data_IF_001381650913
#
_entry.id   IF_001381650913
#
_cell.length_a   1.000
_cell.length_b   1.000
_cell.length_c   1.000
_cell.angle_alpha   90.00
_cell.angle_beta   90.00
_cell.angle_gamma   90.00
#
_symmetry.space_group_name_H-M   'P 1'
#
loop_
_entity.id
_entity.type
_entity.pdbx_description
1 polymer ?
#
# COMPACT_ATOMS: atom_id res chain seq x y z
N UNK A 1 18.63 -30.90 -8.67
CA UNK A 1 18.25 -29.57 -8.88
C UNK A 1 17.31 -29.37 -8.01
N UNK A 2 17.38 -28.32 -7.00
CA UNK A 2 16.51 -28.15 -6.17
C UNK A 2 15.74 -26.97 -6.96
N UNK A 3 14.07 -27.29 -6.67
CA UNK A 3 13.13 -26.48 -7.56
C UNK A 3 12.14 -25.47 -6.80
N UNK A 4 12.36 -24.56 -6.45
CA UNK A 4 11.46 -23.44 -6.23
C UNK A 4 9.94 -22.31 -7.30
N UNK A 5 8.76 -22.76 -6.32
CA UNK A 5 7.78 -21.85 -7.11
C UNK A 5 7.39 -20.94 -6.23
N UNK A 6 6.80 -19.97 -6.85
CA UNK A 6 6.38 -18.72 -6.58
C UNK A 6 5.17 -18.21 -7.17
N UNK A 7 4.44 -18.09 -6.01
CA UNK A 7 2.51 -17.98 -6.85
C UNK A 7 2.31 -16.80 -7.00
N UNK A 8 2.46 -16.32 -7.90
CA UNK A 8 1.40 -14.47 -7.70
C UNK A 8 2.95 -13.40 -8.66
N UNK A 9 2.72 -12.94 -9.64
CA UNK A 9 3.87 -12.32 -10.29
C UNK A 9 3.91 -10.68 -10.09
N UNK A 10 3.04 -10.57 -8.58
CA UNK A 10 3.40 -9.30 -7.98
C UNK A 10 4.60 -8.88 -7.48
N UNK A 11 5.04 -8.08 -7.09
CA UNK A 11 5.96 -6.88 -6.41
C UNK A 11 6.45 -7.91 -5.83
N UNK A 12 5.74 -8.33 -4.35
CA UNK A 12 6.03 -9.46 -3.68
C UNK A 12 6.86 -10.20 -3.92
N UNK A 13 6.26 -11.15 -5.12
CA UNK A 13 6.36 -12.79 -5.65
C UNK A 13 7.75 -12.00 -6.22
N UNK A 14 7.69 -10.77 -7.34
CA UNK A 14 9.20 -10.87 -8.34
C UNK A 14 10.57 -10.26 -7.53
N UNK A 15 10.01 -10.02 -6.04
CA UNK A 15 11.43 -9.74 -5.54
C UNK A 15 11.36 -10.50 -4.68
N UNK A 16 10.54 -11.53 -4.09
CA UNK A 16 11.34 -12.36 -3.32
C UNK A 16 12.27 -13.69 -4.55
N UNK A 17 11.48 -13.44 -5.88
CA UNK A 17 12.16 -14.65 -6.70
C UNK A 17 13.50 -13.98 -7.15
N UNK A 18 13.46 -12.67 -7.38
CA UNK A 18 14.99 -12.46 -7.32
C UNK A 18 16.05 -12.70 -6.34
N UNK A 19 15.59 -12.37 -5.37
CA UNK A 19 16.16 -12.53 -3.92
C UNK A 19 16.51 -13.67 -3.73
N UNK A 20 16.13 -14.97 -4.32
CA UNK A 20 16.32 -16.39 -4.13
C UNK A 20 17.08 -16.71 -4.91
N UNK A 21 17.33 -16.00 -6.58
CA UNK A 21 17.98 -16.50 -7.61
C UNK A 21 19.48 -16.14 -7.21
N UNK A 22 19.29 -15.08 -6.87
CA UNK A 22 20.58 -14.01 -6.28
C UNK A 22 22.08 -15.11 -5.08
N UNK A 23 20.62 -15.77 -3.97
CA UNK A 23 21.59 -16.92 -3.31
C UNK A 23 21.38 -18.17 -3.62
N UNK A 24 20.63 -18.37 -4.41
CA UNK A 24 20.35 -19.98 -5.18
C UNK A 24 20.77 -19.58 -6.77
N UNK A 25 21.67 -19.12 -7.66
CA UNK A 25 21.79 -19.21 -8.91
C UNK A 25 21.75 -20.69 -9.41
N UNK A 26 21.82 -21.99 -9.00
CA UNK A 26 21.89 -23.12 -9.60
C UNK A 26 20.14 -23.93 -9.16
N UNK A 27 19.90 -22.75 -8.73
CA UNK A 27 18.42 -23.66 -8.60
C UNK A 27 17.18 -23.44 -9.47
N UNK A 28 16.23 -24.25 -10.09
CA UNK A 28 15.16 -23.96 -10.66
C UNK A 28 14.29 -23.05 -10.38
N UNK A 29 13.97 -21.81 -10.84
CA UNK A 29 13.29 -20.67 -10.01
C UNK A 29 12.02 -20.89 -11.37
N UNK A 30 10.97 -21.42 -10.83
CA UNK A 30 9.42 -21.08 -11.43
C UNK A 30 8.64 -19.81 -10.55
N UNK A 31 7.87 -18.92 -11.27
CA UNK A 31 7.14 -17.92 -10.71
C UNK A 31 5.94 -17.99 -11.52
N UNK A 32 4.65 -18.10 -11.04
CA UNK A 32 3.39 -18.61 -11.48
C UNK A 32 2.90 -17.27 -11.38
N UNK A 33 2.50 -16.74 -12.75
CA UNK A 33 0.94 -15.72 -12.37
C UNK A 33 -0.02 -15.86 -13.37
N UNK A 34 -1.43 -15.45 -12.96
CA UNK A 34 -2.84 -15.90 -13.39
C UNK A 34 -3.29 -15.03 -14.40
N UNK A 35 -2.30 -13.92 -14.48
CA UNK A 35 -2.61 -12.87 -15.51
C UNK A 35 -1.83 -12.90 -16.43
N UNK A 36 -2.27 -12.43 -17.61
CA UNK A 36 -1.44 -12.04 -18.77
C UNK A 36 0.06 -11.11 -18.88
N UNK A 37 0.03 -10.63 -18.03
CA UNK A 37 1.10 -9.24 -17.24
C UNK A 37 1.77 -9.88 -16.00
N UNK A 38 2.68 -9.62 -15.46
CA UNK A 38 3.39 -9.31 -14.69
C UNK A 38 2.41 -7.98 -13.35
N UNK A 39 2.99 -7.75 -11.90
CA UNK A 39 2.63 -6.53 -11.47
C UNK A 39 1.95 -6.67 -10.57
N UNK A 40 0.80 -7.95 -10.80
CA UNK A 40 -0.34 -7.66 -9.69
C UNK A 40 -1.68 -6.12 -9.67
N UNK A 41 -1.17 -5.30 -8.90
CA UNK A 41 -2.11 -4.34 -8.60
C UNK A 41 -0.94 -2.87 -9.40
N UNK A 42 0.09 -3.17 -9.14
CA UNK A 42 1.01 -2.01 -10.02
C UNK A 42 0.55 -2.00 -11.83
N UNK A 43 0.00 -0.96 -12.25
CA UNK A 43 -0.22 -0.74 -13.52
C UNK A 43 -0.04 0.65 -13.54
N UNK A 44 1.02 1.03 -14.73
CA UNK A 44 0.77 2.16 -15.66
C UNK A 44 -0.05 2.37 -16.72
N UNK A 45 -0.93 2.93 -17.41
CA UNK A 45 -1.45 3.27 -18.99
C UNK A 45 -1.10 4.48 -19.07
N UNK A 46 -0.69 4.30 -20.44
CA UNK A 46 0.03 5.96 -21.42
C UNK A 46 -0.92 5.92 -22.43
N UNK A 47 -1.91 6.99 -21.97
CA UNK A 47 -3.21 6.60 -23.13
C UNK A 47 -3.26 8.42 -23.45
N UNK A 48 -3.50 9.10 -24.64
CA UNK A 48 -3.56 10.55 -25.26
C UNK A 48 -2.64 11.45 -24.43
N UNK A 49 -1.52 10.61 -24.25
CA UNK A 49 -0.41 11.77 -23.62
C UNK A 49 -0.60 11.42 -22.14
N UNK A 50 -1.78 11.41 -21.21
CA UNK A 50 -1.83 11.30 -19.87
C UNK A 50 -0.70 9.88 -19.33
N UNK A 51 -0.15 10.02 -18.73
CA UNK A 51 -0.08 8.69 -17.71
C UNK A 51 -0.35 8.41 -16.36
N UNK A 52 -1.53 7.68 -16.42
CA UNK A 52 -2.26 6.84 -15.46
C UNK A 52 -1.84 6.18 -14.54
N UNK A 53 -1.73 6.02 -13.03
CA UNK A 53 -1.32 4.87 -12.48
C UNK A 53 -3.10 4.37 -11.93
N UNK A 54 -3.14 3.03 -12.02
CA UNK A 54 -3.57 2.11 -11.51
C UNK A 54 -3.93 1.44 -10.20
N UNK A 55 -2.91 1.86 -9.67
CA UNK A 55 -2.70 1.34 -8.05
C UNK A 55 -1.72 2.57 -7.46
N UNK A 56 -0.86 1.94 -7.17
CA UNK A 56 0.15 2.99 -6.06
C UNK A 56 0.67 4.25 -6.77
N UNK A 57 0.85 5.18 -6.09
CA UNK A 57 1.42 6.09 -7.17
C UNK A 57 3.08 6.43 -6.73
N UNK A 58 3.69 5.40 -5.92
CA UNK A 58 5.04 5.72 -5.76
C UNK A 58 5.62 5.04 -5.07
N UNK A 59 6.62 4.98 -4.46
CA UNK A 59 7.16 4.52 -2.49
C UNK A 59 7.75 5.87 -2.38
N UNK A 60 8.34 5.64 -0.58
CA UNK A 60 9.10 6.63 -0.22
C UNK A 60 10.91 5.82 -0.36
N UNK A 61 11.47 6.91 -0.63
CA UNK A 61 12.69 6.62 -0.86
C UNK A 61 13.85 6.37 0.30
N UNK A 62 13.52 6.73 1.20
CA UNK A 62 13.99 6.18 2.36
C UNK A 62 14.57 4.84 2.97
N UNK A 63 13.71 3.94 2.32
CA UNK A 63 13.72 2.27 2.21
C UNK A 63 15.04 1.87 1.74
N UNK A 64 16.19 1.24 2.12
CA UNK A 64 17.48 1.17 1.61
C UNK A 64 17.27 -0.22 0.46
N UNK A 65 16.27 -1.11 0.89
CA UNK A 65 16.11 -2.21 0.22
C UNK A 65 15.36 -1.87 -1.05
N UNK A 66 14.58 -1.07 -1.17
CA UNK A 66 14.07 -0.89 -2.57
C UNK A 66 14.52 -0.25 -3.29
N UNK A 67 15.50 0.96 -2.81
CA UNK A 67 16.57 1.54 -3.75
C UNK A 67 17.50 0.51 -4.25
N UNK A 68 18.04 -0.24 -3.24
CA UNK A 68 18.76 -1.57 -3.71
C UNK A 68 18.12 -2.45 -4.76
N UNK A 69 17.11 -2.55 -4.85
CA UNK A 69 16.56 -3.34 -5.84
C UNK A 69 15.97 -2.56 -7.48
N UNK A 70 15.92 -0.98 -7.39
CA UNK A 70 15.86 -0.34 -8.08
C UNK A 70 17.21 -0.02 -9.09
N UNK A 71 18.51 0.31 -7.87
CA UNK A 71 19.79 -0.18 -9.00
C UNK A 71 20.11 -1.48 -9.64
N UNK A 72 19.85 -2.69 -9.10
CA UNK A 72 20.08 -4.14 -9.29
C UNK A 72 19.57 -3.96 -10.63
N UNK A 73 18.14 -3.48 -10.81
CA UNK A 73 17.10 -3.21 -12.03
C UNK A 73 17.69 -2.45 -13.24
N UNK A 74 18.33 -1.48 -13.04
CA UNK A 74 19.07 -0.52 -13.99
C UNK A 74 18.32 0.34 -14.08
N UNK A 75 17.38 0.72 -13.02
CA UNK A 75 16.79 1.99 -12.94
C UNK A 75 16.55 3.40 -12.00
N UNK A 76 17.85 3.75 -11.51
CA UNK A 76 18.52 4.72 -11.13
C UNK A 76 17.79 5.80 -11.56
N UNK A 77 18.76 5.83 -12.96
CA UNK A 77 18.17 7.18 -13.88
C UNK A 77 16.59 7.11 -14.61
N UNK A 78 15.76 6.34 -14.24
CA UNK A 78 14.37 6.15 -14.18
C UNK A 78 13.42 6.91 -13.25
N UNK A 79 14.37 6.96 -12.18
CA UNK A 79 13.78 8.05 -11.03
C UNK A 79 12.74 8.94 -11.41
N UNK A 80 11.77 9.33 -10.70
CA UNK A 80 10.76 10.49 -10.78
C UNK A 80 10.40 11.38 -9.43
N UNK A 81 10.83 12.12 -8.75
CA UNK A 81 11.01 12.71 -7.70
C UNK A 81 9.88 13.32 -7.33
N UNK A 82 8.78 13.09 -6.73
CA UNK A 82 7.72 14.37 -6.40
C UNK A 82 8.13 15.46 -6.54
N UNK A 83 7.39 16.62 -7.33
CA UNK A 83 7.74 17.95 -6.58
C UNK A 83 7.14 18.37 -5.36
N UNK A 84 7.96 19.73 -4.69
CA UNK A 84 7.81 20.03 -3.72
C UNK A 84 6.55 20.64 -3.77
N UNK A 85 5.43 21.23 -4.77
CA UNK A 85 4.04 21.11 -4.21
C UNK A 85 3.68 20.10 -3.48
N UNK A 86 3.82 18.78 -4.17
CA UNK A 86 3.34 17.60 -3.05
C UNK A 86 3.37 17.52 -1.92
N UNK A 87 4.01 18.22 -1.30
CA UNK A 87 4.54 18.70 -0.09
C UNK A 87 3.10 19.37 1.05
N UNK A 88 2.20 19.68 -0.07
CA UNK A 88 0.91 20.81 0.74
C UNK A 88 -0.57 19.28 0.34
N UNK A 89 -0.87 19.35 1.35
CA UNK A 89 -2.01 17.92 1.52
C UNK A 89 -3.12 18.85 1.71
N UNK A 90 -4.55 18.76 1.74
CA UNK A 90 -5.42 18.90 2.22
C UNK A 90 -6.26 18.01 2.46
N UNK A 91 -7.72 18.53 3.12
CA UNK A 91 -8.44 17.82 3.58
C UNK A 91 -10.10 18.82 3.20
N UNK A 92 -10.50 17.94 3.29
CA UNK A 92 -11.84 18.50 2.51
C UNK A 92 -12.66 18.27 3.67
N UNK A 93 -13.45 19.71 3.87
CA UNK A 93 -14.17 20.07 5.65
C UNK A 93 -15.45 21.09 5.59
N UNK A 94 -16.58 20.86 6.08
CA UNK A 94 -17.32 22.30 6.20
C UNK A 94 -17.70 22.66 4.67
N UNK A 95 -17.63 22.35 3.57
CA UNK A 95 -17.93 22.08 2.30
C UNK A 95 -16.45 23.09 1.52
N UNK A 96 -15.12 23.14 2.28
CA UNK A 96 -13.84 23.66 1.50
C UNK A 96 -12.81 23.04 1.76
N UNK A 97 -11.70 23.31 0.82
CA UNK A 97 -10.36 22.25 1.43
C UNK A 97 -9.99 23.33 2.32
N UNK A 98 -9.09 22.38 3.18
CA UNK A 98 -8.34 22.94 4.38
C UNK A 98 -7.38 22.94 3.90
N UNK A 99 -5.60 23.23 4.29
CA UNK A 99 -4.56 23.00 4.39
C UNK A 99 -4.10 21.93 5.42
N UNK A 100 -3.59 20.90 5.19
CA UNK A 100 -3.25 20.08 6.14
C UNK A 100 -1.65 21.06 6.98
N UNK A 101 -2.01 21.50 8.68
CA UNK A 101 -0.70 22.11 8.74
C UNK A 101 0.60 21.52 8.96
N UNK A 102 1.71 22.26 8.04
CA UNK A 102 3.25 21.83 8.31
C UNK A 102 4.24 21.82 9.18
N UNK A 103 3.34 22.80 10.60
CA UNK A 103 4.57 23.48 11.77
C UNK A 103 2.89 23.87 12.82
N UNK A 104 3.83 24.35 14.18
CA UNK A 104 3.12 24.83 15.02
C UNK A 104 2.01 25.89 14.87
N UNK A 105 3.05 27.02 14.35
CA UNK A 105 2.12 27.94 13.84
C UNK A 105 1.07 28.20 12.89
N UNK A 106 1.63 27.31 11.55
CA UNK A 106 0.12 26.98 10.83
C UNK A 106 -1.02 25.75 11.75
N UNK A 107 -0.98 24.96 12.38
CA UNK A 107 -1.75 24.36 12.87
C UNK A 107 -2.16 25.44 14.19
N UNK A 108 -1.82 26.47 14.80
CA UNK A 108 -2.78 27.22 15.35
C UNK A 108 -3.64 28.88 14.60
N UNK A 109 -2.75 28.36 13.24
CA UNK A 109 -3.86 29.55 12.19
C UNK A 109 -4.99 28.95 11.72
N UNK A 110 -4.67 27.79 11.42
CA UNK A 110 -6.20 26.76 10.89
C UNK A 110 -7.36 26.40 11.33
N UNK A 111 -8.12 26.56 11.05
CA UNK A 111 -9.53 26.36 11.35
C UNK A 111 -9.75 24.67 11.05
N UNK A 112 -9.09 24.15 10.40
CA UNK A 112 -9.13 23.19 10.48
C UNK A 112 -9.67 21.78 11.79
N UNK A 113 -9.29 22.48 12.98
CA UNK A 113 -10.20 21.70 13.98
C UNK A 113 -10.33 23.07 15.18
N UNK A 114 -11.73 22.66 16.02
CA UNK A 114 -11.57 23.54 16.72
C UNK A 114 -11.42 23.74 17.56
N UNK A 115 -11.04 24.93 18.31
CA UNK A 115 -10.02 25.80 19.61
C UNK A 115 -9.88 24.47 20.61
N UNK A 116 -10.66 24.06 20.85
CA UNK A 116 -11.35 22.64 22.00
C UNK A 116 -10.29 21.60 21.49
N UNK A 117 -10.39 21.15 20.29
CA UNK A 117 -9.80 20.07 19.32
C UNK A 117 -8.44 20.06 19.51
N UNK A 118 -7.51 21.90 19.53
CA UNK A 118 -6.45 22.01 19.39
C UNK A 118 -6.02 21.96 21.07
N UNK A 119 -6.32 22.32 21.81
CA UNK A 119 -6.48 22.14 22.90
C UNK A 119 -5.87 20.53 23.37
N UNK A 120 -6.86 19.78 23.23
CA UNK A 120 -7.20 18.85 23.14
C UNK A 120 -5.98 17.62 22.98
N UNK A 121 -5.33 18.66 21.77
CA UNK A 121 -4.01 17.74 21.13
C UNK A 121 -2.54 18.39 21.99
N UNK A 122 -2.41 19.27 22.45
CA UNK A 122 -1.68 20.05 23.20
C UNK A 122 -1.57 18.82 24.58
N UNK A 123 -2.92 18.66 25.02
CA UNK A 123 -2.78 17.78 26.33
C UNK A 123 -2.31 16.57 26.21
N UNK A 124 -1.76 16.27 25.05
CA UNK A 124 -1.78 14.42 24.64
C UNK A 124 -0.65 14.09 25.90
N UNK A 125 0.38 14.80 26.32
CA UNK A 125 1.32 14.06 26.98
C UNK A 125 0.69 13.83 28.41
N UNK A 126 -0.81 14.58 28.76
CA UNK A 126 -1.56 13.91 30.16
C UNK A 126 -2.62 12.95 30.06
N UNK A 127 -2.57 12.53 28.45
CA UNK A 127 -3.61 11.48 28.37
C UNK A 127 -2.94 10.00 28.91
N UNK A 128 -4.28 9.26 29.01
CA UNK A 128 -4.38 8.00 29.80
C UNK A 128 -3.48 7.26 29.27
N UNK A 129 -2.96 6.09 29.62
CA UNK A 129 -2.21 5.09 29.32
C UNK A 129 -3.01 4.17 28.64
N UNK A 130 -2.30 3.38 27.82
CA UNK A 130 -3.02 2.52 26.64
C UNK A 130 -3.68 1.23 27.49
N UNK A 131 -5.19 0.71 27.49
CA UNK A 131 -5.16 -0.84 28.03
C UNK A 131 -4.77 -1.49 27.37
N UNK A 132 -4.84 -2.73 28.09
CA UNK A 132 -3.62 -4.18 27.47
C UNK A 132 -4.59 -4.66 26.64
N UNK A 133 -3.44 -4.95 25.56
CA UNK A 133 -4.41 -5.89 24.30
C UNK A 133 -4.12 -4.56 23.35
N UNK A 134 -4.74 -5.24 22.07
CA UNK A 134 -4.42 -4.27 20.87
C UNK A 134 -6.10 -3.45 20.63
N UNK A 135 -5.70 -2.27 20.49
CA UNK A 135 -6.69 -1.53 20.34
C UNK A 135 -6.90 -0.62 18.12
N UNK A 136 -8.20 -0.36 18.57
CA UNK A 136 -8.39 0.33 17.30
C UNK A 136 -7.63 1.50 16.69
N UNK A 137 -7.27 2.05 15.52
CA UNK A 137 -6.61 3.27 15.10
C UNK A 137 -7.24 4.63 15.89
N UNK A 138 -8.79 4.62 15.84
CA UNK A 138 -9.81 5.32 16.22
C UNK A 138 -9.70 5.81 17.62
N UNK A 139 -9.64 4.73 18.04
CA UNK A 139 -9.86 4.61 19.69
C UNK A 139 -8.34 5.05 20.63
N UNK A 140 -7.18 4.67 19.76
CA UNK A 140 -5.61 4.73 20.06
C UNK A 140 -5.77 6.97 19.75
N UNK A 141 -6.69 6.91 18.72
CA UNK A 141 -6.02 8.82 18.20
C UNK A 141 -7.32 9.40 18.91
N UNK A 142 -8.55 9.07 19.65
CA UNK A 142 -9.35 9.45 20.58
C UNK A 142 -9.11 9.53 21.86
N UNK A 143 -8.40 8.77 22.64
CA UNK A 143 -7.37 9.10 24.29
C UNK A 143 -6.73 9.62 23.67
N UNK A 144 -5.56 9.70 22.88
CA UNK A 144 -4.66 10.33 22.88
C UNK A 144 -4.26 11.80 22.66
N UNK A 145 -5.32 12.28 21.26
CA UNK A 145 -5.65 13.65 20.45
C UNK A 145 -6.92 14.13 20.26
N UNK A 146 -8.02 13.26 21.22
CA UNK A 146 -9.37 13.63 21.35
C UNK A 146 -10.37 13.03 19.96
N UNK A 147 -11.49 13.25 20.33
CA UNK A 147 -12.28 12.76 19.09
C UNK A 147 -12.69 13.88 17.80
N UNK A 148 -12.23 14.75 18.31
CA UNK A 148 -12.25 15.66 16.68
C UNK A 148 -11.02 15.87 15.93
N UNK A 149 -10.06 15.02 15.95
CA UNK A 149 -8.77 14.94 15.55
C UNK A 149 -8.52 13.61 15.08
N UNK A 150 -9.12 12.95 15.92
CA UNK A 150 -9.28 11.41 15.58
C UNK A 150 -9.88 11.29 14.04
N UNK A 151 -11.20 11.78 13.85
CA UNK A 151 -12.03 11.67 13.47
C UNK A 151 -11.88 12.85 11.82
N UNK A 152 -11.11 13.78 11.63
CA UNK A 152 -10.70 14.52 11.02
C UNK A 152 -9.33 14.19 10.37
N UNK A 153 -8.52 14.26 10.80
CA UNK A 153 -6.94 13.91 10.64
C UNK A 153 -6.41 12.50 10.38
N UNK A 154 -6.72 11.68 11.53
CA UNK A 154 -6.35 10.49 11.63
C UNK A 154 -7.21 9.10 10.90
N UNK A 155 -8.46 9.26 10.41
CA UNK A 155 -9.35 8.67 9.59
C UNK A 155 -9.39 8.96 8.31
N UNK A 156 -9.12 10.35 7.87
CA UNK A 156 -8.80 10.40 6.89
C UNK A 156 -7.27 9.95 6.19
N UNK A 157 -6.47 10.13 7.17
CA UNK A 157 -5.36 9.49 6.92
C UNK A 157 -5.45 8.06 6.91
N UNK A 158 -5.90 7.26 7.42
CA UNK A 158 -6.67 5.84 7.19
C UNK A 158 -7.17 5.52 6.42
N UNK A 159 -7.72 6.53 5.69
CA UNK A 159 -8.74 5.95 4.40
C UNK A 159 -7.66 6.24 2.94
N UNK A 160 -7.17 7.13 3.13
CA UNK A 160 -6.19 7.43 2.20
C UNK A 160 -4.93 6.53 2.10
N UNK A 161 -4.40 5.92 2.87
CA UNK A 161 -3.76 4.90 2.87
C UNK A 161 -4.07 3.45 2.57
N UNK A 162 -5.01 2.85 3.46
CA UNK A 162 -5.57 1.75 3.41
C UNK A 162 -6.85 1.91 3.07
N UNK A 163 -7.46 2.85 2.82
CA UNK A 163 -9.13 2.65 2.30
C UNK A 163 -9.86 1.80 3.21
N UNK A 164 -9.12 2.36 4.22
CA UNK A 164 -10.05 1.32 5.84
C UNK A 164 -11.00 1.87 6.28
N UNK A 165 -11.50 1.51 7.45
CA UNK A 165 -11.93 2.10 8.45
C UNK A 165 -11.10 1.74 9.58
N UNK A 166 -10.86 3.31 10.37
CA UNK A 166 -10.13 3.39 11.19
C UNK A 166 -11.00 3.16 12.82
N UNK A 167 -11.88 2.56 12.77
CA UNK A 167 -12.56 1.90 14.00
C UNK A 167 -12.18 0.40 14.08
N UNK A 168 -12.31 -0.13 12.72
CA UNK A 168 -11.94 -1.53 12.92
C UNK A 168 -10.05 -1.85 12.66
N UNK A 169 -9.28 -0.95 11.99
CA UNK A 169 -8.40 -1.85 12.07
C UNK A 169 -7.29 -1.25 12.89
N UNK A 170 -5.87 -1.94 13.42
CA UNK A 170 -5.37 -2.31 14.81
C UNK A 170 -4.60 -1.54 14.27
N UNK A 171 -4.10 -0.62 15.39
CA UNK A 171 -3.10 0.90 15.73
C UNK A 171 -1.75 -0.30 15.60
N UNK A 172 -1.60 -1.27 15.89
CA UNK A 172 -0.56 -1.84 16.05
C UNK A 172 0.56 -3.02 15.07
N UNK A 173 -0.57 -3.45 14.45
CA UNK A 173 -0.97 -4.05 12.80
C UNK A 173 -0.21 -2.84 11.28
N UNK A 174 -0.86 -1.82 11.74
CA UNK A 174 -0.96 -0.21 10.72
C UNK A 174 0.11 0.55 11.13
N UNK A 175 0.34 0.78 12.35
CA UNK A 175 1.01 2.16 12.87
C UNK A 175 2.00 1.01 13.81
N UNK A 176 2.81 0.23 14.05
CA UNK A 176 3.40 -0.31 14.60
C UNK A 176 4.66 0.57 15.28
N UNK A 177 5.34 1.99 15.28
CA UNK A 177 6.14 2.97 15.19
C UNK A 177 5.30 3.74 16.21
N UNK A 178 3.72 3.82 16.01
CA UNK A 178 3.18 4.90 16.86
C UNK A 178 2.98 3.87 18.36
N UNK A 179 2.78 3.21 18.29
CA UNK A 179 2.65 1.49 19.40
C UNK A 179 3.73 1.69 20.29
N UNK A 180 5.02 1.62 19.78
CA UNK A 180 6.25 1.80 20.20
C UNK A 180 6.60 3.21 21.21
N UNK A 181 6.30 4.11 20.16
CA UNK A 181 6.39 5.70 20.61
C UNK A 181 5.40 6.10 22.21
N UNK A 182 4.02 4.90 22.18
CA UNK A 182 3.52 5.12 23.45
C UNK A 182 4.51 3.92 24.08
N UNK A 183 4.72 2.71 24.49
CA UNK A 183 5.02 1.87 24.95
C UNK A 183 6.33 2.77 25.72
N UNK A 184 7.21 2.85 25.04
CA UNK A 184 8.66 3.30 25.63
C UNK A 184 8.47 4.67 26.53
N UNK A 185 7.65 5.68 25.46
CA UNK A 185 8.26 6.83 26.04
C UNK A 185 6.70 7.55 26.67
N UNK A 186 5.73 6.81 26.78
CA UNK A 186 4.15 6.86 27.54
C UNK A 186 3.34 8.15 26.89
N UNK A 187 3.76 9.12 25.58
CA UNK A 187 3.29 9.71 25.01
C UNK A 187 4.06 10.39 23.75
N UNK A 188 3.39 10.75 22.76
CA UNK A 188 3.52 11.00 21.04
C UNK A 188 4.41 12.22 21.30
N UNK A 189 4.57 13.25 21.94
CA UNK A 189 5.26 14.10 22.21
C UNK A 189 6.37 14.04 23.09
N UNK A 190 6.32 13.01 23.68
CA UNK A 190 7.25 13.28 24.47
C UNK A 190 8.52 12.26 23.72
N UNK A 191 8.39 11.20 23.36
CA UNK A 191 8.70 10.15 21.92
C UNK A 191 9.44 11.14 20.74
N UNK A 192 8.56 12.13 20.37
CA UNK A 192 8.83 13.18 19.65
C UNK A 192 9.83 13.93 19.85
N UNK A 193 10.32 14.39 20.82
CA UNK A 193 11.04 15.42 21.76
C UNK A 193 12.64 14.41 22.03
N UNK A 194 12.02 12.94 22.22
CA UNK A 194 13.20 12.05 22.53
C UNK A 194 14.10 12.06 21.35
N UNK A 195 13.22 11.91 19.99
CA UNK A 195 13.98 11.72 19.08
C UNK A 195 14.74 12.83 18.06
N UNK A 196 13.84 14.23 18.27
CA UNK A 196 14.61 15.24 18.02
C UNK A 196 15.79 15.59 18.80
N UNK A 197 16.12 15.58 19.89
CA UNK A 197 17.33 15.44 20.98
C UNK A 197 18.35 14.32 20.77
N UNK A 198 17.91 12.88 20.09
CA UNK A 198 19.09 12.37 19.59
C UNK A 198 19.28 12.41 18.55
N UNK A 199 18.51 13.51 17.33
CA UNK A 199 18.88 13.58 16.05
C UNK A 199 19.63 14.95 16.04
N UNK A 200 20.00 15.69 16.92
CA UNK A 200 20.45 16.95 17.37
C UNK A 200 22.34 16.48 17.75
N UNK A 201 21.86 15.21 18.29
CA UNK A 201 23.36 14.70 19.28
C UNK A 201 24.19 14.44 18.07
N UNK A 202 23.56 13.24 16.80
CA UNK A 202 23.70 12.64 15.77
C UNK A 202 23.86 13.54 14.24
N UNK A 203 24.08 14.93 14.33
CA UNK A 203 24.16 15.79 13.36
C UNK A 203 25.42 16.10 13.07
N UNK A 204 25.92 15.38 11.96
CA UNK A 204 27.32 14.97 11.40
C UNK A 204 27.19 14.96 9.70
N UNK A 205 26.58 13.74 9.46
CA UNK A 205 25.98 13.37 8.19
C UNK A 205 24.46 12.98 7.35
N UNK A 206 23.55 13.60 7.52
CA UNK A 206 22.70 13.15 6.88
C UNK A 206 21.53 14.53 6.04
N UNK A 207 22.28 14.68 4.70
CA UNK A 207 21.34 15.37 3.91
C UNK A 207 20.08 14.57 3.48
N UNK A 208 18.75 14.85 4.05
CA UNK A 208 17.59 14.33 3.66
C UNK A 208 16.11 14.59 4.66
N UNK A 209 15.02 14.26 3.72
CA UNK A 209 13.92 14.55 4.71
C UNK A 209 14.06 13.18 5.26
N UNK A 210 13.39 13.75 7.10
CA UNK A 210 13.43 12.81 7.58
C UNK A 210 12.58 11.40 7.47
N UNK A 211 11.36 11.84 6.58
CA UNK A 211 10.16 11.13 6.15
C UNK A 211 10.54 11.00 4.69
N UNK A 212 11.35 10.66 3.91
CA UNK A 212 11.83 10.11 2.36
C UNK A 212 10.67 11.38 1.63
N UNK A 213 11.40 11.01 0.26
CA UNK A 213 10.49 11.75 -0.85
C UNK A 213 9.50 10.86 -1.17
N UNK A 214 8.63 11.35 -1.85
CA UNK A 214 7.73 10.50 -2.86
C UNK A 214 7.94 10.60 -4.11
N UNK A 215 8.47 8.91 -4.57
CA UNK A 215 9.28 8.60 -6.22
C UNK A 215 8.58 7.92 -6.57
N UNK A 216 8.68 7.82 -7.89
CA UNK A 216 8.14 7.05 -8.98
C UNK A 216 9.15 6.16 -10.02
N UNK A 217 8.70 6.66 -11.31
CA UNK A 217 9.98 6.58 -12.33
C UNK A 217 9.05 7.09 -13.43
N UNK A 218 9.93 7.84 -14.57
CA UNK A 218 9.36 8.68 -15.72
C UNK A 218 7.89 8.02 -16.58
N UNK A 219 8.29 6.65 -16.31
CA UNK A 219 7.13 5.70 -17.27
C UNK A 219 5.95 5.53 -16.44
N UNK A 220 5.77 5.52 -14.75
CA UNK A 220 5.22 4.98 -14.29
C UNK A 220 5.70 4.27 -13.58
N UNK A 221 4.98 3.52 -12.14
CA UNK A 221 4.94 2.60 -11.04
C UNK A 221 5.29 1.18 -11.43
N UNK A 222 4.63 0.86 -13.03
CA UNK A 222 4.57 -0.34 -13.70
C UNK A 222 6.80 -0.77 -14.28
N UNK A 223 6.65 0.54 -14.30
CA UNK A 223 8.43 -0.11 -14.66
C UNK A 223 9.37 -0.72 -13.93
N UNK A 224 9.19 -0.57 -12.37
CA UNK A 224 9.70 -1.24 -11.18
C UNK A 224 8.87 -3.03 -11.48
N UNK A 225 7.91 -3.43 -11.88
CA UNK A 225 7.53 -4.52 -11.96
C UNK A 225 7.77 -5.15 -13.70
N UNK A 226 7.85 -4.62 -14.48
CA UNK A 226 8.16 -4.71 -15.65
C UNK A 226 9.71 -5.17 -16.21
N UNK A 227 10.56 -4.34 -15.63
CA UNK A 227 12.06 -4.59 -15.12
C UNK A 227 12.19 -6.00 -14.50
N UNK A 228 11.22 -5.98 -13.15
CA UNK A 228 11.66 -7.18 -12.37
C UNK A 228 11.33 -8.84 -13.24
N UNK A 229 9.84 -8.61 -13.99
CA UNK A 229 9.71 -9.65 -14.61
C UNK A 229 10.47 -9.91 -15.97
N UNK A 230 11.27 -8.69 -16.76
CA UNK A 230 12.89 -8.94 -17.57
C UNK A 230 13.51 -9.59 -17.42
N UNK A 231 13.86 -9.10 -15.61
CA UNK A 231 15.03 -9.92 -15.00
C UNK A 231 14.79 -11.35 -15.07
N UNK A 232 13.73 -11.57 -14.48
CA UNK A 232 13.45 -13.02 -14.58
C UNK A 232 13.03 -13.95 -15.37
N UNK A 233 13.00 -13.39 -16.46
CA UNK A 233 12.89 -14.21 -18.03
C UNK A 233 12.54 -15.38 -18.12
N UNK A 234 12.49 -16.44 -18.43
CA UNK A 234 11.66 -17.84 -19.00
C UNK A 234 11.40 -18.06 -17.28
N UNK A 235 12.22 -17.61 -16.38
CA UNK A 235 11.35 -17.73 -15.01
C UNK A 235 9.89 -17.35 -14.66
N UNK A 236 9.54 -16.64 -15.33
CA UNK A 236 8.51 -16.34 -15.11
C UNK A 236 7.04 -16.71 -16.15
N UNK A 237 6.06 -17.75 -15.43
CA UNK A 237 5.01 -18.06 -16.67
C UNK A 237 3.70 -17.00 -16.18
N UNK A 238 3.45 -16.31 -17.39
CA UNK A 238 1.79 -15.71 -17.59
C UNK A 238 0.97 -16.38 -18.05
N UNK A 239 -0.29 -15.82 -17.35
CA UNK A 239 -1.85 -17.06 -18.03
C UNK A 239 -1.48 -18.43 -17.27
N UNK A 240 -0.54 -18.43 -16.37
CA UNK A 240 -0.69 -19.71 -15.47
C UNK A 240 -0.95 -20.33 -14.16
N UNK A 241 -2.16 -19.53 -13.83
CA UNK A 241 -2.91 -19.84 -12.72
C UNK A 241 -2.19 -21.19 -11.89
N UNK A 242 -1.93 -21.10 -10.88
CA UNK A 242 -1.99 -22.28 -9.82
C UNK A 242 -3.23 -22.48 -9.53
N UNK A 243 -3.66 -23.39 -9.13
CA UNK A 243 -5.32 -24.59 -8.87
C UNK A 243 -5.52 -24.90 -7.40
N UNK A 244 -4.38 -25.72 -7.22
CA UNK A 244 -4.21 -26.67 -5.87
C UNK A 244 -2.61 -26.84 -5.33
N UNK A 245 -2.19 -27.15 -4.43
CA UNK A 245 -1.37 -27.75 -3.89
C UNK A 245 -1.21 -28.70 -3.53
N UNK A 246 -0.63 -29.96 -3.29
CA UNK A 246 -0.53 -31.12 -2.96
C UNK A 246 0.99 -31.20 -2.14
N UNK A 247 1.38 -31.86 -0.49
CA UNK A 247 2.17 -32.30 -0.59
C UNK A 247 2.46 -33.53 -1.40
N UNK A 248 3.78 -33.88 -1.61
CA UNK A 248 4.59 -35.43 -1.75
C UNK A 248 5.53 -35.48 -1.36
N UNK A 249 6.00 -36.70 -1.29
CA UNK A 249 6.94 -37.21 -0.75
C UNK A 249 8.51 -36.50 -0.64
N UNK A 250 8.71 -35.31 -1.88
CA UNK A 250 10.08 -34.79 -2.15
C UNK A 250 9.74 -33.55 -1.93
N UNK A 251 8.41 -33.13 -1.50
CA UNK A 251 8.14 -31.01 -1.13
C UNK A 251 6.72 -31.21 -1.58
N UNK A 252 6.28 -30.08 -2.64
CA UNK A 252 4.76 -29.69 -2.93
C UNK A 252 4.68 -29.92 -4.37
N UNK A 253 3.59 -30.43 -4.90
CA UNK A 253 3.45 -30.37 -6.49
C UNK A 253 1.87 -29.34 -6.57
N UNK A 254 2.69 -28.31 -7.56
CA UNK A 254 1.49 -27.19 -8.15
C UNK A 254 0.41 -27.89 -9.16
N UNK A 255 -0.27 -28.12 -8.94
CA UNK A 255 -1.27 -27.76 -9.82
C UNK A 255 -1.98 -26.68 -11.16
N UNK A 256 -1.36 -26.61 -12.21
CA UNK A 256 -1.28 -25.75 -13.16
C UNK A 256 -2.27 -26.07 -14.28
N UNK A 257 -3.02 -25.13 -15.29
CA UNK A 257 -3.66 -25.12 -16.04
C UNK A 257 -2.88 -25.64 -17.33
N UNK A 258 -3.50 -26.59 -18.15
CA UNK A 258 -3.00 -27.46 -19.05
C UNK A 258 -1.31 -27.98 -19.12
N UNK A 259 -0.90 -28.37 -17.78
CA UNK A 259 -0.05 -29.23 -17.95
C UNK A 259 -0.06 -30.08 -16.74
N UNK A 260 1.20 -31.26 -16.68
CA UNK A 260 1.73 -31.87 -15.39
C UNK A 260 2.27 -31.02 -14.36
N UNK A 261 1.78 -31.52 -13.43
CA UNK A 261 1.57 -30.65 -12.25
C UNK A 261 3.39 -29.86 -11.86
N UNK A 262 3.55 -28.99 -11.45
CA UNK A 262 4.78 -28.61 -11.13
C UNK A 262 5.37 -28.69 -10.10
N UNK A 263 6.05 -29.91 -9.71
CA UNK A 263 6.73 -30.11 -8.24
C UNK A 263 8.04 -29.19 -8.00
N UNK A 264 8.20 -28.62 -6.87
CA UNK A 264 8.99 -27.96 -6.07
C UNK A 264 9.23 -28.62 -4.59
N UNK A 265 10.77 -28.02 -4.02
CA UNK A 265 10.82 -28.22 -2.53
C UNK A 265 10.32 -27.15 -2.04
N UNK A 266 10.29 -25.89 -2.72
CA UNK A 266 10.07 -24.94 -1.62
C UNK A 266 8.66 -24.05 -2.29
N UNK A 267 7.63 -23.77 -2.34
CA UNK A 267 6.47 -22.63 -2.59
C UNK A 267 6.50 -22.00 -1.91
N UNK A 268 6.43 -20.59 -2.64
CA UNK A 268 6.10 -18.91 -2.24
C UNK A 268 5.00 -18.65 -2.41
N UNK A 269 3.74 -18.78 -1.90
CA UNK A 269 2.48 -18.03 -2.01
C UNK A 269 2.37 -16.56 -1.71
N UNK A 270 2.70 -15.82 -2.54
CA UNK A 270 2.65 -14.33 -2.74
C UNK A 270 1.39 -13.63 -3.59
N UNK A 271 0.58 -14.42 -3.57
CA UNK A 271 -0.59 -14.06 -3.74
C UNK A 271 -1.58 -13.20 -3.13
N UNK A 272 -2.56 -12.60 -2.98
CA UNK A 272 -3.53 -12.10 -2.15
C UNK A 272 -4.04 -13.38 -1.28
N UNK A 273 -4.24 -13.37 0.06
CA UNK A 273 -3.98 -14.06 1.23
C UNK A 273 -5.82 -15.16 0.54
N UNK A 274 -6.77 -14.33 0.54
CA UNK A 274 -7.91 -15.02 -0.21
C UNK A 274 -7.96 -15.60 -1.53
N UNK A 275 -7.12 -15.38 -2.18
CA UNK A 275 -6.76 -16.28 -3.53
C UNK A 275 -5.46 -17.06 -3.12
N UNK A 276 -4.87 -16.94 -2.09
CA UNK A 276 -3.90 -18.12 -1.41
C UNK A 276 -4.30 -19.87 -0.79
N UNK A 277 -5.73 -19.16 -0.24
CA UNK A 277 -6.28 -19.61 0.54
C UNK A 277 -6.87 -20.98 0.27
N UNK A 278 -7.40 -20.85 -0.95
CA UNK A 278 -8.14 -22.09 -1.65
C UNK A 278 -7.13 -23.24 -2.43
N UNK A 279 -5.99 -22.54 -2.04
CA UNK A 279 -4.25 -23.34 -2.87
C UNK A 279 -4.01 -24.38 -1.78
N UNK A 280 -3.94 -23.91 -0.63
CA UNK A 280 -3.56 -25.02 0.56
C UNK A 280 -4.67 -25.59 1.16
N UNK A 281 -5.92 -25.36 0.91
CA UNK A 281 -7.35 -25.82 1.46
C UNK A 281 -6.87 -27.68 1.03
N UNK A 282 -7.27 -28.85 1.66
CA UNK A 282 -6.72 -29.55 1.62
C UNK A 282 -5.39 -30.37 2.15
N UNK A 283 -4.50 -29.45 2.00
CA UNK A 283 -3.31 -29.76 3.01
C UNK A 283 -2.85 -29.04 4.35
N UNK A 284 -3.87 -28.00 4.65
CA UNK A 284 -4.18 -27.86 6.42
C UNK A 284 -5.57 -26.74 5.94
N UNK A 285 -6.55 -27.71 6.61
CA UNK A 285 -7.86 -26.51 6.16
C UNK A 285 -7.87 -25.44 7.07
N UNK A 286 -7.28 -25.88 8.60
CA UNK A 286 -7.30 -24.48 9.13
C UNK A 286 -6.31 -23.02 9.15
N UNK A 287 -5.18 -23.76 7.85
CA UNK A 287 -4.46 -22.43 7.49
C UNK A 287 -5.37 -21.92 6.45
N UNK A 288 -6.08 -22.71 5.60
CA UNK A 288 -6.43 -21.98 4.49
C UNK A 288 -8.04 -21.39 5.35
N UNK A 289 -8.44 -21.39 6.16
CA UNK A 289 -9.34 -20.62 6.85
C UNK A 289 -8.66 -19.19 7.41
N UNK A 290 -7.37 -19.22 8.14
CA UNK A 290 -6.47 -17.93 8.45
C UNK A 290 -6.54 -17.16 7.21
N UNK A 291 -6.08 -17.93 6.21
CA UNK A 291 -5.74 -16.96 5.34
C UNK A 291 -7.33 -16.22 4.76
N UNK A 292 -8.30 -17.14 4.54
CA UNK A 292 -9.61 -16.70 3.95
C UNK A 292 -10.36 -15.70 4.73
N UNK A 293 -9.90 -15.50 5.80
CA UNK A 293 -10.27 -14.40 6.61
C UNK A 293 -9.19 -12.89 7.29
N UNK A 294 -8.50 -13.18 6.63
CA UNK A 294 -7.73 -11.68 6.09
C UNK A 294 -8.55 -11.07 5.21
N UNK A 295 -9.39 -9.87 6.20
CA UNK A 295 -9.89 -8.70 4.41
C UNK A 295 -9.70 -8.21 3.55
N UNK A 296 -10.07 -7.77 2.93
CA UNK A 296 -9.57 -6.98 1.65
C UNK A 296 -11.05 -6.03 1.22
N UNK A 297 -10.62 -4.57 1.29
CA UNK A 297 -11.19 -3.28 0.67
C UNK A 297 -10.98 -3.73 -1.11
N UNK A 298 -12.03 -3.53 -1.31
CA UNK A 298 -12.28 -3.41 -2.71
C UNK A 298 -12.44 -1.40 -3.08
N UNK A 299 -11.50 -1.18 -3.85
CA UNK A 299 -11.30 0.52 -4.47
C UNK A 299 -11.54 0.49 -5.58
N UNK A 300 -12.15 1.43 -6.67
CA UNK A 300 -12.01 2.12 -7.53
C UNK A 300 -11.05 3.45 -7.81
N UNK A 301 -10.32 3.06 -9.13
CA UNK A 301 -9.52 4.31 -8.92
C UNK A 301 -10.24 4.72 -10.90
N UNK A 302 -10.87 6.30 -10.30
CA UNK A 302 -11.46 7.08 -12.01
C UNK A 302 -10.15 8.10 -11.96
N UNK A 303 -9.33 7.88 -13.29
CA UNK A 303 -8.64 8.90 -13.57
C UNK A 303 -9.28 10.18 -14.34
N UNK A 304 -9.34 11.05 -14.30
CA UNK A 304 -9.64 12.16 -15.34
C UNK A 304 -8.78 13.18 -15.32
N UNK A 305 -8.91 13.48 -16.81
CA UNK A 305 -8.05 14.57 -17.80
C UNK A 305 -9.24 15.66 -17.77
N UNK A 306 -8.35 16.68 -18.21
CA UNK A 306 -8.79 18.41 -18.13
C UNK A 306 -7.90 19.33 -18.59
N UNK A 307 -8.34 20.05 -19.45
CA UNK A 307 -7.92 21.60 -19.70
C UNK A 307 -7.39 22.10 -18.43
N UNK A 308 -6.33 22.88 -18.37
CA UNK A 308 -6.15 23.14 -17.42
C UNK A 308 -6.67 24.74 -16.69
N UNK A 309 -6.98 25.21 -17.52
CA UNK A 309 -7.80 26.36 -17.85
C UNK A 309 -9.43 26.49 -17.60
N UNK A 310 -9.68 25.47 -17.21
CA UNK A 310 -11.43 24.54 -16.88
C UNK A 310 -11.04 24.81 -15.25
N UNK A 311 -10.18 24.79 -14.92
CA UNK A 311 -10.26 24.40 -13.21
C UNK A 311 -10.12 25.81 -12.57
N UNK A 312 -11.21 25.94 -11.82
CA UNK A 312 -11.29 26.68 -10.98
C UNK A 312 -10.47 27.39 -9.93
N UNK A 313 -9.29 26.41 -10.01
CA UNK A 313 -7.75 26.82 -8.97
C UNK A 313 -6.73 26.39 -9.54
N UNK A 314 -5.83 26.83 -9.55
CA UNK A 314 -4.65 25.91 -10.20
C UNK A 314 -4.07 24.34 -8.93
N UNK A 315 -3.70 23.09 -8.99
CA UNK A 315 -3.17 22.33 -8.80
C UNK A 315 -2.23 22.47 -8.27
N UNK A 316 -1.89 22.88 -6.96
CA UNK A 316 -0.57 22.93 -6.15
C UNK A 316 -0.27 22.40 -4.91
N UNK A 317 -0.58 21.37 -5.02
CA UNK A 317 -0.63 20.18 -3.88
C UNK A 317 -0.62 18.73 -4.34
N UNK A 318 -0.20 17.67 -3.41
CA UNK A 318 -0.44 16.53 -3.96
C UNK A 318 -2.11 15.92 -4.03
N UNK A 319 -3.35 16.63 -3.46
CA UNK A 319 -4.39 16.04 -3.45
C UNK A 319 -4.82 16.86 -1.97
N UNK A 320 -6.21 15.77 -1.95
CA UNK A 320 -7.32 15.58 -0.77
C UNK A 320 -7.66 14.95 -0.47
N UNK A 321 -8.00 14.49 1.02
CA UNK A 321 -8.89 13.25 1.15
C UNK A 321 -10.12 14.14 1.72
N UNK A 322 -11.22 12.79 2.07
CA UNK A 322 -12.31 13.57 2.42
C UNK A 322 -12.81 12.74 4.10
N UNK A 323 -12.63 13.20 5.10
CA UNK A 323 -13.00 12.39 6.29
C UNK A 323 -14.57 11.91 6.07
N UNK A 324 -14.85 11.14 7.05
CA UNK A 324 -16.13 10.62 7.15
C UNK A 324 -17.31 11.42 7.27
N UNK A 325 -18.32 11.22 6.30
CA UNK A 325 -19.33 12.48 7.16
C UNK A 325 -19.32 13.97 6.73
N UNK A 326 -18.45 14.25 5.81
CA UNK A 326 -18.58 15.76 4.95
C UNK A 326 -19.17 15.46 3.62
N UNK A 327 -19.90 14.34 3.54
CA UNK A 327 -20.95 14.50 2.21
C UNK A 327 -20.68 13.37 0.83
N UNK A 328 -18.96 14.11 0.40
CA UNK A 328 -19.04 13.76 -0.48
C UNK A 328 -18.19 11.42 -0.35
N UNK A 329 -18.84 11.11 -1.51
CA UNK A 329 -18.74 9.18 -1.70
C UNK A 329 -17.15 9.01 -2.19
N UNK A 330 -15.83 10.11 -2.58
CA UNK A 330 -15.03 9.86 -2.61
C UNK A 330 -14.17 10.09 -1.45
N UNK A 331 -13.15 8.67 -1.38
CA UNK A 331 -11.90 9.29 -0.22
C UNK A 331 -11.08 10.01 -0.75
N UNK A 332 -10.66 10.81 -1.22
CA UNK A 332 -9.72 11.32 -1.99
C UNK A 332 -9.61 11.99 -3.54
N UNK A 333 -8.70 12.94 -4.05
CA UNK A 333 -7.91 13.01 -5.25
C UNK A 333 -6.69 13.21 -4.91
N UNK A 334 -6.55 12.48 -5.71
CA UNK A 334 -4.78 13.08 -5.96
C UNK A 334 -4.57 13.56 -7.34
N UNK A 335 -3.93 14.61 -7.03
CA UNK A 335 -3.46 15.40 -8.19
C UNK A 335 -2.21 15.48 -9.04
N UNK A 336 -2.41 14.00 -10.02
CA UNK A 336 -1.31 13.50 -10.42
C UNK A 336 0.18 14.03 -11.20
N UNK A 337 -0.94 15.24 -11.82
CA UNK A 337 0.14 16.04 -12.76
C UNK A 337 0.64 17.41 -11.62
N UNK A 338 -0.09 17.55 -10.84
CA UNK A 338 0.80 18.35 -9.73
C UNK A 338 1.78 17.12 -8.87
N UNK A 339 2.13 16.47 -8.38
CA UNK A 339 2.58 15.64 -7.47
C UNK A 339 3.91 15.21 -8.84
N UNK A 340 3.75 14.70 -10.12
CA UNK A 340 4.73 14.41 -10.85
C UNK A 340 4.61 15.30 -12.36
N UNK A 341 5.35 16.04 -12.41
CA UNK A 341 5.28 17.02 -13.81
C UNK A 341 5.61 15.51 -15.01
N UNK A 342 4.55 15.91 -15.90
CA UNK A 342 5.04 15.22 -17.34
C UNK A 342 3.47 14.18 -17.24
N UNK A 343 2.67 13.96 -16.32
CA UNK A 343 1.59 12.89 -16.21
C UNK A 343 0.21 13.56 -16.68
N UNK A 344 0.44 14.45 -17.16
CA UNK A 344 -0.25 15.08 -18.01
C UNK A 344 0.13 15.91 -19.51
N UNK A 345 -0.63 15.95 -21.13
CA UNK A 345 0.03 16.59 -21.89
C UNK A 345 0.33 18.39 -20.98
N UNK A 346 1.19 18.98 -21.90
CA UNK A 346 0.91 20.51 -22.07
C UNK A 346 -0.25 21.66 -21.71
N UNK A 347 -0.83 22.42 -20.85
CA UNK A 347 -1.76 22.65 -20.58
C UNK A 347 -2.68 21.58 -20.21
N UNK A 348 -2.75 20.49 -19.51
CA UNK A 348 -3.90 19.50 -19.25
C UNK A 348 -3.11 19.06 -18.06
N UNK A 349 -4.09 19.12 -17.02
CA UNK A 349 -3.91 17.85 -15.87
C UNK A 349 -4.45 16.77 -15.58
N UNK A 350 -3.77 15.89 -14.87
CA UNK A 350 -4.84 14.91 -14.22
C UNK A 350 -5.06 14.65 -13.12
N UNK A 351 -5.97 14.54 -12.54
CA UNK A 351 -6.18 13.97 -11.80
C UNK A 351 -7.02 12.54 -11.08
N UNK A 352 -6.82 12.11 -9.90
CA UNK A 352 -7.60 10.85 -9.81
C UNK A 352 -7.91 10.54 -8.72
N UNK A 353 -9.57 10.10 -8.89
CA UNK A 353 -10.11 10.26 -7.43
C UNK A 353 -10.58 8.69 -6.98
N UNK A 354 -10.52 8.38 -5.82
CA UNK A 354 -10.35 6.81 -5.41
C UNK A 354 -11.63 6.86 -4.74
N UNK A 355 -12.77 5.57 -4.53
CA UNK A 355 -13.95 5.44 -4.64
C UNK A 355 -14.02 3.63 -3.88
N UNK A 356 -15.04 3.82 -2.37
CA UNK A 356 -14.99 2.65 -2.15
C UNK A 356 -14.94 2.37 -0.91
N UNK A 357 -13.65 1.53 -1.01
CA UNK A 357 -12.94 0.95 0.66
C UNK A 357 -13.75 0.52 1.29
N UNK A 358 -13.27 0.25 2.47
CA UNK A 358 -14.14 -0.55 3.46
C UNK A 358 -15.53 0.11 4.05
N UNK A 359 -15.56 1.00 3.60
CA UNK A 359 -16.85 2.51 4.24
C UNK A 359 -17.75 2.05 3.13
N UNK A 360 -17.44 2.06 1.76
CA UNK A 360 -18.56 1.99 0.83
C UNK A 360 -18.50 0.91 -0.26
N UNK A 361 -18.03 -0.03 0.25
CA UNK A 361 -17.65 -1.48 -0.22
C UNK A 361 -18.52 -1.80 -1.68
N UNK A 362 -19.82 -1.25 -1.67
CA UNK A 362 -20.65 -1.34 -2.63
C UNK A 362 -20.28 -0.42 -4.04
N UNK A 363 -19.58 0.26 -4.01
CA UNK A 363 -19.07 1.96 -4.69
C UNK A 363 -18.31 0.86 -5.99
N UNK A 364 -17.16 -0.28 -5.52
CA UNK A 364 -17.06 -0.85 -6.74
C UNK A 364 -17.62 -1.73 -7.48
N UNK A 365 -18.53 -2.00 -7.04
CA UNK A 365 -19.60 -2.75 -8.43
C UNK A 365 -20.58 -2.00 -9.14
N UNK A 366 -20.14 -0.19 -8.85
CA UNK A 366 -20.82 0.60 -9.89
C UNK A 366 -20.70 0.28 -11.10
N UNK A 367 -21.16 0.43 -12.39
CA UNK A 367 -20.89 0.75 -13.59
C UNK A 367 -20.14 1.93 -13.40
N UNK A 368 -19.37 2.53 -15.21
CA UNK A 368 -18.58 3.11 -15.07
C UNK A 368 -19.64 4.59 -15.40
N UNK A 369 -20.80 4.74 -15.66
CA UNK A 369 -21.46 5.66 -15.75
C UNK A 369 -21.57 6.24 -14.43
N UNK A 370 -22.08 5.35 -13.66
CA UNK A 370 -22.80 5.31 -12.47
C UNK A 370 -21.56 5.98 -11.34
N UNK A 371 -20.57 5.33 -11.66
CA UNK A 371 -19.32 5.64 -10.81
C UNK A 371 -18.72 7.12 -11.01
N UNK A 372 -18.51 7.21 -12.33
CA UNK A 372 -18.28 8.50 -13.16
C UNK A 372 -18.85 9.87 -12.68
N UNK A 373 -20.54 9.19 -12.70
CA UNK A 373 -21.35 10.25 -11.92
C UNK A 373 -21.04 10.82 -10.39
N UNK A 374 -20.92 9.92 -9.91
CA UNK A 374 -20.68 9.83 -8.34
C UNK A 374 -18.95 11.06 -8.29
N UNK A 375 -18.24 10.93 -8.89
CA UNK A 375 -17.28 11.41 -8.88
C UNK A 375 -17.02 12.90 -9.62
N UNK A 376 -17.80 12.77 -10.59
CA UNK A 376 -18.14 14.21 -10.85
C UNK A 376 -18.90 14.93 -10.27
N UNK A 377 -19.90 14.61 -9.45
CA UNK A 377 -20.93 15.25 -8.73
C UNK A 377 -19.91 15.85 -7.43
N UNK A 378 -19.38 15.17 -6.83
CA UNK A 378 -18.34 15.01 -6.10
C UNK A 378 -16.94 15.99 -5.93
N UNK A 379 -16.70 15.98 -7.14
CA UNK A 379 -15.54 17.00 -7.89
C UNK A 379 -15.95 18.77 -7.54
N UNK A 380 -17.41 18.12 -8.30
CA UNK A 380 -18.17 19.80 -8.62
C UNK A 380 -18.25 20.58 -6.99
N UNK A 381 -18.40 19.51 -5.74
CA UNK A 381 -18.89 19.91 -4.57
C UNK A 381 -17.46 20.17 -3.55
N UNK A 382 -16.38 19.54 -3.92
CA UNK A 382 -14.96 19.29 -3.22
C UNK A 382 -14.41 20.58 -4.09
N UNK A 383 -14.02 20.98 -5.04
CA UNK A 383 -13.16 21.16 -5.78
C UNK A 383 -14.16 22.95 -6.61
N UNK A 384 -14.70 22.60 -6.93
CA UNK A 384 -15.55 23.57 -8.01
C UNK A 384 -15.50 23.14 -9.60
N UNK A 385 -15.27 21.78 -9.36
CA UNK A 385 -14.90 21.48 -11.02
C UNK A 385 -15.92 20.89 -11.46
N UNK A 386 -17.00 21.44 -12.55
CA UNK A 386 -17.92 21.07 -13.20
C UNK A 386 -18.04 21.04 -14.52
N UNK A 387 -17.21 20.80 -14.96
CA UNK A 387 -16.42 20.20 -16.49
C UNK A 387 -16.40 18.98 -16.84
N UNK A 388 -16.69 18.97 -18.10
CA UNK A 388 -16.44 17.47 -18.61
C UNK A 388 -15.17 17.31 -18.64
N UNK A 389 -14.46 16.14 -18.55
CA UNK A 389 -13.35 15.71 -18.31
C UNK A 389 -12.92 15.43 -19.83
N UNK A 390 -11.55 15.54 -20.38
CA UNK A 390 -11.28 15.32 -22.21
C UNK A 390 -11.07 13.72 -22.06
N UNK A 391 -10.27 13.17 -21.07
CA UNK A 391 -10.16 11.60 -20.64
C UNK A 391 -10.89 11.15 -19.07
N UNK A 392 -10.96 10.01 -19.08
CA UNK A 392 -11.60 9.18 -18.29
C UNK A 392 -11.23 8.08 -18.64
N UNK A 393 -10.90 7.51 -17.35
CA UNK A 393 -10.06 6.09 -17.23
C UNK A 393 -10.86 5.16 -15.88
N UNK A 394 -11.31 4.19 -15.69
CA UNK A 394 -12.15 3.32 -14.60
C UNK A 394 -11.04 2.41 -14.16
N UNK A 395 -10.45 2.09 -13.26
CA UNK A 395 -9.69 1.22 -12.26
C UNK A 395 -10.27 0.54 -11.41
N UNK A 396 -10.43 -0.93 -11.48
CA UNK A 396 -11.42 -1.79 -10.35
C UNK A 396 -10.43 -2.71 -9.71
N UNK A 397 -9.89 -2.44 -8.19
CA UNK A 397 -9.23 -3.98 -7.60
C UNK A 397 -10.17 -4.07 -6.31
N UNK A 398 -10.98 -5.37 -6.97
CA UNK A 398 -11.75 -5.87 -6.22
C UNK A 398 -11.18 -6.71 -4.22
N UNK A 399 -10.01 -6.70 -4.63
CA UNK A 399 -9.11 -7.15 -3.57
C UNK A 399 -7.83 -6.48 -3.31
N UNK A 400 -8.32 -5.01 -3.54
CA UNK A 400 -7.53 -3.72 -3.75
C UNK A 400 -6.40 -3.64 -2.31
N UNK A 401 -6.79 -3.51 -1.05
CA UNK A 401 -6.00 -3.04 0.14
C UNK A 401 -6.27 -4.27 1.28
N UNK A 402 -5.63 -5.14 1.59
CA UNK A 402 -5.72 -5.78 2.90
C UNK A 402 -5.90 -4.94 4.14
N UNK A 403 -6.99 -5.39 5.10
CA UNK A 403 -7.11 -4.92 6.34
C UNK A 403 -6.72 -5.74 7.24
N UNK A 404 -6.03 -5.04 7.79
CA UNK A 404 -5.53 -5.17 9.43
C UNK A 404 -6.28 -4.56 10.22
N UNK A 405 -7.32 -5.48 11.26
CA UNK A 405 -8.50 -5.26 11.41
C UNK A 405 -7.65 -5.65 12.84
N UNK A 406 -8.47 -5.26 14.31
CA UNK A 406 -7.92 -5.65 15.57
C UNK A 406 -7.90 -7.30 15.53
N UNK A 407 -6.47 -7.74 15.95
CA UNK A 407 -6.49 -9.37 15.70
C UNK A 407 -5.97 -9.56 15.03
N UNK A 408 -4.72 -8.86 13.95
CA UNK A 408 -4.63 -9.17 13.14
C UNK A 408 -3.14 -9.70 12.99
N UNK A 409 -2.44 -9.45 14.09
CA UNK A 409 -0.68 -9.66 14.57
C UNK A 409 -1.28 -11.38 15.16
N UNK A 410 -2.54 -11.80 15.91
CA UNK A 410 -2.43 -12.96 15.92
C UNK A 410 -2.77 -13.79 15.58
N UNK A 411 -3.27 -13.45 14.32
CA UNK A 411 -3.91 -14.54 13.15
C UNK A 411 -2.55 -14.69 12.80
N UNK A 412 -1.51 -13.45 12.14
CA UNK A 412 -0.37 -13.88 11.67
C UNK A 412 0.64 -15.09 12.45
N UNK A 413 0.18 -14.85 13.82
CA UNK A 413 1.58 -15.87 14.66
C UNK A 413 0.54 -17.38 14.81
N UNK A 414 -0.91 -17.58 14.63
CA UNK A 414 -1.48 -18.69 14.35
C UNK A 414 -1.12 -18.88 12.74
N UNK A 415 -0.92 -18.26 11.62
CA UNK A 415 -0.58 -18.37 10.28
C UNK A 415 0.74 -19.39 10.47
N UNK A 416 1.53 -18.32 10.97
CA UNK A 416 3.51 -19.26 11.10
C UNK A 416 3.40 -20.06 11.69
N UNK A 417 2.46 -20.29 12.64
CA UNK A 417 2.71 -21.73 13.47
C UNK A 417 1.84 -22.72 12.81
N UNK A 418 1.45 -22.60 11.83
CA UNK A 418 0.29 -23.44 10.55
C UNK A 418 1.92 -23.83 9.64
N UNK A 419 2.50 -22.67 8.45
CA UNK A 419 3.17 -22.64 8.03
C UNK A 419 4.26 -23.39 8.61
N UNK A 420 4.81 -23.43 9.79
CA UNK A 420 5.88 -24.43 10.63
C UNK A 420 6.00 -25.72 10.73
N UNK A 421 5.02 -26.18 10.33
CA UNK A 421 4.57 -27.80 10.28
C UNK A 421 4.52 -28.57 8.78
N UNK A 422 4.90 -27.10 7.96
CA UNK A 422 4.90 -27.54 6.14
C UNK A 422 6.01 -27.09 5.74
N UNK A 423 7.29 -28.07 5.56
CA UNK A 423 8.46 -27.49 5.17
C UNK A 423 8.48 -27.30 3.99
N UNK A 424 9.29 -25.85 3.57
CA UNK A 424 9.12 -25.83 2.33
C UNK A 424 7.60 -24.49 1.92
N UNK A 425 6.82 -24.35 2.87
CA UNK A 425 5.79 -24.01 2.45
C UNK A 425 5.50 -21.99 2.99
N UNK A 426 5.59 -21.30 2.28
CA UNK A 426 5.95 -19.79 2.78
C UNK A 426 4.81 -18.76 2.21
N UNK A 427 4.67 -17.65 3.38
CA UNK A 427 3.29 -16.75 2.72
C UNK A 427 4.41 -15.40 2.08
N UNK A 428 3.90 -14.93 1.32
CA UNK A 428 4.66 -13.35 1.06
C UNK A 428 3.47 -12.42 0.27
N UNK A 429 3.73 -11.05 0.54
CA UNK A 429 2.87 -9.99 0.25
C UNK A 429 2.24 -9.02 1.24
N UNK A 430 1.57 -8.13 0.83
CA UNK A 430 0.66 -6.74 1.30
C UNK A 430 -0.30 -7.32 2.05
N UNK A 431 -1.10 -9.09 2.38
CA UNK A 431 -1.91 -9.32 3.00
C UNK A 431 -1.12 -9.26 4.45
N UNK A 432 0.10 -9.30 4.64
CA UNK A 432 0.60 -9.65 6.12
C UNK A 432 1.04 -8.66 7.01
N UNK A 433 2.26 -8.30 6.18
CA UNK A 433 3.19 -7.29 6.75
C UNK A 433 3.13 -6.03 6.40
N UNK A 434 2.91 -4.62 5.96
CA UNK A 434 2.44 -3.92 5.08
C UNK A 434 2.15 -3.85 3.81
N UNK A 435 1.39 -2.56 3.17
CA UNK A 435 0.64 -2.55 2.31
C UNK A 435 1.34 -2.01 1.13
N UNK A 436 2.59 -1.28 1.55
CA UNK A 436 3.05 -0.38 0.58
C UNK A 436 4.39 -1.07 -0.18
N UNK A 437 4.55 -0.34 -1.76
CA UNK A 437 5.52 -1.53 -2.50
C UNK A 437 6.77 -1.66 -1.30
N UNK A 438 7.69 -0.84 -0.77
CA UNK A 438 8.52 -0.92 0.16
C UNK A 438 8.14 -1.84 0.46
N UNK A 439 7.21 -2.04 1.73
CA UNK A 439 6.74 -3.32 2.73
C UNK A 439 6.93 -4.94 2.14
N UNK A 440 6.40 -4.58 0.79
CA UNK A 440 6.96 -6.06 0.10
C UNK A 440 8.17 -6.09 -0.13
N UNK A 441 9.07 -5.46 -0.65
CA UNK A 441 10.29 -5.46 -1.05
C UNK A 441 11.04 -6.17 0.02
N UNK A 442 11.02 -5.04 1.26
CA UNK A 442 11.75 -5.30 2.59
C UNK A 442 11.27 -6.86 3.00
N UNK A 443 10.50 -7.36 2.72
CA UNK A 443 9.96 -8.74 3.59
C UNK A 443 10.72 -9.55 2.77
N UNK A 444 11.16 -9.26 1.29
CA UNK A 444 11.85 -10.27 0.24
C UNK A 444 12.98 -11.06 0.85
N UNK A 445 13.75 -9.93 1.22
CA UNK A 445 15.66 -10.56 1.84
C UNK A 445 15.22 -11.21 3.00
N UNK A 446 14.61 -10.69 3.62
CA UNK A 446 14.27 -12.58 5.14
C UNK A 446 14.05 -13.46 4.24
N UNK A 447 12.71 -13.57 3.97
CA UNK A 447 12.04 -14.39 3.44
C UNK A 447 13.04 -15.31 2.55
N UNK A 448 13.51 -14.80 1.67
CA UNK A 448 14.70 -15.63 0.74
C UNK A 448 15.60 -16.32 1.43
N UNK A 449 15.93 -15.60 2.78
CA UNK A 449 17.33 -16.41 3.67
C UNK A 449 16.20 -17.93 4.64
N UNK A 450 14.86 -17.59 4.54
CA UNK A 450 14.80 -18.60 5.52
C UNK A 450 14.01 -19.93 4.48
N UNK A 451 13.84 -19.56 3.32
CA UNK A 451 13.85 -20.29 1.61
C UNK A 451 15.26 -21.23 1.55
N UNK A 452 16.49 -20.68 1.49
CA UNK A 452 17.42 -20.97 1.10
C UNK A 452 17.88 -22.25 2.71
N UNK A 453 17.80 -21.41 3.34
CA UNK A 453 17.84 -22.32 4.85
C UNK A 453 16.97 -23.52 5.02
N UNK A 454 16.24 -23.62 4.45
CA UNK A 454 15.10 -24.64 4.48
C UNK A 454 15.69 -25.75 3.50
N UNK A 455 16.10 -25.35 2.09
CA UNK A 455 16.88 -26.29 1.00
C UNK A 455 17.92 -26.69 1.54
N UNK A 456 18.68 -25.92 2.12
CA UNK A 456 20.29 -26.26 2.35
C UNK A 456 19.83 -27.45 3.28
N UNK A 457 21.05 -28.75 2.94
CA UNK A 457 21.07 -29.72 3.73
C UNK A 457 21.47 -29.66 4.93
N UNK A 458 20.07 -30.19 5.90
CA UNK A 458 20.76 -30.51 7.81
C UNK A 458 22.24 -30.84 7.49
N UNK A 459 22.85 -30.78 7.88
CA UNK A 459 24.15 -31.39 8.53
C UNK A 459 23.93 -32.16 9.74
#
# INVERSE_FOLDING_TARGET
VTRVAVVGGGIAGLAVALAVRRRMPEAELTVLEAAPRPGGNIRSERVDGYLCEWGPNGFLDRVPETLALVRELGLSEHLHVSDDRARRRFIFRRGRLHPVPGGPGSFLASDLLSWKGKLRIAMEPLARRRPNGDETIHAFASRRIGGEAASTLVDSMVSGVFAGDARALSLRACFPKMWEMETEHGSLFRALLAKMRERRVRRGDAVGSPLGTLTSFRDGTEELVRAAAGALGGSLRLSCPARALRSTSSGWCLDVDGGAGLEAEAVVLAAPPSVSAPLVAGVDDPLAAELAAIPSAGLAVVALGYAERDLPRPLDGFGFLVPRGEGPRILGVLWDSSVYPGRAPQGRVLVRAMVGGARDPEAVRLDDGALLGVVRRDLALTMGLDRQPELVRVFRHPLGIPQYVVGHLERLARIESRLARHRGLFVTGNGYRGVAINSCVTEAEPLADRVVACLSPTE
#
